data_IF_830497980929
#
_entry.id   IF_830497980929
#
_cell.length_a   1.000
_cell.length_b   1.000
_cell.length_c   1.000
_cell.angle_alpha   90.00
_cell.angle_beta   90.00
_cell.angle_gamma   90.00
#
_symmetry.space_group_name_H-M   'P 1'
#
loop_
_entity.id
_entity.type
_entity.pdbx_description
1 polymer ?
#
# COMPACT_ATOMS: atom_id res chain seq x y z
N UNK A 1 -32.16 -5.64 -12.66
CA UNK A 1 -31.15 -5.29 -13.05
C UNK A 1 -30.25 -5.77 -12.78
N UNK A 2 -29.93 -7.02 -13.27
CA UNK A 2 -29.00 -7.85 -13.50
C UNK A 2 -27.64 -7.59 -13.55
N UNK A 3 -26.74 -8.58 -13.42
CA UNK A 3 -25.48 -9.48 -12.82
C UNK A 3 -24.64 -8.68 -14.25
N UNK A 4 -25.31 -8.60 -15.21
CA UNK A 4 -24.81 -7.94 -16.82
C UNK A 4 -24.13 -6.83 -16.80
N UNK A 5 -24.90 -5.78 -16.14
CA UNK A 5 -25.02 -4.46 -15.70
C UNK A 5 -23.50 -4.04 -14.96
N UNK A 6 -23.48 -5.07 -13.71
CA UNK A 6 -22.74 -4.81 -13.16
C UNK A 6 -21.03 -5.61 -13.69
N UNK A 7 -21.33 -6.58 -14.46
CA UNK A 7 -19.92 -6.94 -14.96
C UNK A 7 -19.90 -5.85 -16.31
N UNK A 8 -20.24 -4.92 -16.81
CA UNK A 8 -20.11 -4.53 -17.58
C UNK A 8 -19.73 -2.95 -17.15
N UNK A 9 -20.01 -2.83 -15.75
CA UNK A 9 -19.65 -1.34 -15.08
C UNK A 9 -18.14 -2.00 -15.08
N UNK A 10 -17.70 -2.76 -13.87
CA UNK A 10 -16.88 -3.61 -13.75
C UNK A 10 -15.66 -3.59 -15.03
N UNK A 11 -15.86 -4.39 -15.66
CA UNK A 11 -15.04 -4.37 -16.76
C UNK A 11 -15.03 -2.69 -17.83
N UNK A 12 -15.80 -1.89 -17.61
CA UNK A 12 -15.31 -0.45 -18.20
C UNK A 12 -14.76 0.68 -17.16
N UNK A 13 -15.27 0.00 -15.61
CA UNK A 13 -14.40 1.37 -14.85
C UNK A 13 -13.62 0.80 -14.14
N UNK A 14 -13.04 -0.56 -14.70
CA UNK A 14 -11.60 -0.90 -13.83
C UNK A 14 -9.83 -0.48 -14.31
N UNK A 15 -10.11 -0.28 -16.27
CA UNK A 15 -8.67 0.57 -16.48
C UNK A 15 -8.27 1.68 -16.15
N UNK A 16 -9.81 3.05 -16.41
CA UNK A 16 -9.50 4.17 -15.76
C UNK A 16 -9.18 4.31 -14.29
N UNK A 17 -9.92 3.67 -13.46
CA UNK A 17 -9.37 2.98 -11.93
C UNK A 17 -8.21 2.48 -12.16
N UNK A 18 -7.72 1.67 -12.57
CA UNK A 18 -6.31 1.78 -12.42
C UNK A 18 -5.14 2.68 -13.19
N UNK A 19 -5.49 3.34 -14.11
CA UNK A 19 -4.53 4.55 -14.59
C UNK A 19 -4.77 5.79 -13.88
N UNK A 20 -6.40 5.89 -13.05
CA UNK A 20 -5.92 7.19 -12.06
C UNK A 20 -5.23 6.39 -10.88
N UNK A 21 -5.46 5.57 -10.06
CA UNK A 21 -4.47 5.11 -8.77
C UNK A 21 -3.12 5.32 -9.22
N UNK A 22 -2.77 4.61 -10.11
CA UNK A 22 -1.23 5.14 -10.60
C UNK A 22 -0.81 6.60 -10.93
N UNK A 23 -1.50 7.25 -11.33
CA UNK A 23 -1.48 8.70 -11.42
C UNK A 23 -1.59 9.44 -10.30
N UNK A 24 -2.60 8.93 -9.21
CA UNK A 24 -2.63 9.76 -7.83
C UNK A 24 -1.55 9.18 -7.01
N UNK A 25 -0.68 8.11 -7.38
CA UNK A 25 0.43 7.07 -6.95
C UNK A 25 1.62 7.84 -7.30
N UNK A 26 1.67 8.22 -8.88
CA UNK A 26 2.67 8.86 -9.19
C UNK A 26 2.87 10.77 -8.78
N UNK A 27 2.06 11.33 -8.45
CA UNK A 27 1.50 12.84 -8.14
C UNK A 27 2.77 12.70 -6.87
N UNK A 28 4.15 13.82 -7.03
CA UNK A 28 4.81 13.56 -5.63
C UNK A 28 4.78 15.63 -5.91
N UNK A 29 4.02 16.74 -5.00
CA UNK A 29 4.28 17.63 -5.07
C UNK A 29 5.97 18.17 -4.62
N UNK A 30 6.55 17.45 -3.98
CA UNK A 30 7.44 18.18 -3.83
C UNK A 30 8.53 17.64 -4.60
N UNK A 31 8.62 16.66 -5.44
CA UNK A 31 9.66 15.93 -6.75
C UNK A 31 8.95 17.30 -7.64
N UNK A 32 7.30 17.74 -7.97
CA UNK A 32 7.31 19.00 -8.79
C UNK A 32 8.19 20.30 -8.58
N UNK A 33 8.12 20.57 -7.25
CA UNK A 33 8.55 21.66 -6.41
C UNK A 33 10.53 21.71 -6.74
N UNK A 34 10.71 20.41 -6.51
CA UNK A 34 12.22 20.39 -6.26
C UNK A 34 12.46 20.11 -7.71
N UNK A 35 11.83 19.64 -9.07
CA UNK A 35 12.56 19.84 -10.35
C UNK A 35 12.50 21.24 -10.71
N UNK A 36 10.85 21.85 -10.62
CA UNK A 36 10.89 23.91 -10.70
C UNK A 36 12.33 24.81 -10.02
N UNK A 37 12.66 24.31 -8.79
CA UNK A 37 13.87 24.67 -7.73
C UNK A 37 14.77 24.73 -8.98
N UNK A 38 15.45 23.87 -9.53
CA UNK A 38 16.47 23.29 -10.20
C UNK A 38 16.57 23.56 -11.64
N UNK A 39 15.08 23.42 -12.29
CA UNK A 39 15.45 24.07 -13.46
C UNK A 39 15.52 25.47 -13.24
N UNK A 40 14.71 26.78 -12.34
CA UNK A 40 14.97 27.62 -12.06
C UNK A 40 16.47 28.51 -11.68
N UNK A 41 17.02 27.13 -11.16
CA UNK A 41 18.79 27.64 -10.79
C UNK A 41 19.70 27.08 -12.30
N UNK A 42 19.03 26.50 -13.31
CA UNK A 42 19.89 25.92 -14.16
C UNK A 42 19.60 27.27 -15.43
N UNK A 43 18.47 27.98 -15.16
CA UNK A 43 17.79 28.80 -16.22
C UNK A 43 19.09 30.55 -15.76
N UNK A 44 19.41 30.46 -14.22
CA UNK A 44 20.05 31.74 -13.44
C UNK A 44 21.28 31.33 -13.84
N UNK A 45 21.98 30.56 -13.95
CA UNK A 45 23.47 30.14 -13.99
C UNK A 45 24.09 30.04 -15.56
N UNK A 46 22.86 30.02 -16.73
CA UNK A 46 23.13 30.41 -17.95
C UNK A 46 23.46 31.64 -18.31
N UNK A 47 22.92 32.66 -17.44
CA UNK A 47 22.93 34.16 -17.25
C UNK A 47 23.92 34.81 -16.90
N UNK A 48 25.03 34.34 -16.47
CA UNK A 48 26.31 34.45 -15.87
C UNK A 48 27.71 33.33 -16.38
N UNK A 49 26.91 33.87 -17.52
CA UNK A 49 28.60 33.44 -18.29
C UNK A 49 29.09 34.49 -18.79
N UNK A 50 29.58 35.16 -17.94
CA UNK A 50 30.79 36.23 -18.08
C UNK A 50 32.42 35.38 -19.02
N UNK A 51 32.56 35.87 -20.20
CA UNK A 51 34.00 35.56 -20.73
C UNK A 51 35.03 35.45 -19.68
N UNK A 52 35.40 34.09 -19.69
CA UNK A 52 36.50 34.05 -18.84
C UNK A 52 37.74 33.55 -20.25
N UNK A 53 38.58 34.60 -20.10
CA UNK A 53 39.41 34.36 -21.17
C UNK A 53 40.50 33.49 -20.84
N UNK A 54 40.88 32.30 -21.42
CA UNK A 54 41.43 31.40 -21.85
C UNK A 54 43.21 31.64 -21.60
N UNK A 55 43.56 31.71 -20.63
CA UNK A 55 45.04 31.69 -20.07
C UNK A 55 45.72 30.70 -20.46
N UNK A 56 46.17 30.33 -21.87
CA UNK A 56 47.00 29.29 -21.96
C UNK A 56 48.31 29.54 -21.72
N UNK A 57 49.51 28.80 -20.82
CA UNK A 57 50.64 28.19 -20.76
C UNK A 57 50.83 26.82 -20.03
N UNK A 58 51.68 25.98 -21.02
CA UNK A 58 51.98 24.76 -20.60
C UNK A 58 52.61 24.44 -19.53
N UNK A 59 53.53 23.33 -18.68
CA UNK A 59 53.23 21.59 -19.26
C UNK A 59 53.87 20.95 -18.49
N UNK A 60 54.22 19.74 -18.22
CA UNK A 60 53.73 18.68 -17.40
C UNK A 60 54.57 17.75 -16.41
N UNK A 61 53.60 17.04 -15.67
CA UNK A 61 54.30 16.13 -14.26
C UNK A 61 53.30 15.03 -14.45
N UNK A 62 54.55 13.83 -14.82
CA UNK A 62 54.12 12.17 -14.85
C UNK A 62 53.82 11.63 -13.75
N UNK A 63 53.40 10.45 -13.31
CA UNK A 63 53.66 9.17 -12.32
C UNK A 63 52.19 9.41 -11.74
N UNK A 64 51.34 8.11 -11.69
CA UNK A 64 52.14 6.58 -11.36
C UNK A 64 50.82 5.89 -11.96
N UNK A 65 51.51 4.86 -13.06
CA UNK A 65 50.90 3.53 -13.29
C UNK A 65 50.56 2.88 -12.19
N UNK A 66 49.69 1.80 -11.33
CA UNK A 66 48.90 0.85 -10.82
C UNK A 66 48.72 0.06 -11.54
N UNK A 67 49.25 -1.01 -11.52
CA UNK A 67 49.17 -2.32 -12.45
C UNK A 67 47.95 -3.19 -11.81
N UNK A 68 47.00 -3.30 -11.60
CA UNK A 68 46.29 -4.34 -11.10
C UNK A 68 45.53 -5.26 -12.65
N UNK A 69 46.28 -6.36 -12.67
CA UNK A 69 45.94 -7.28 -13.70
C UNK A 69 45.76 -8.67 -12.61
N UNK A 70 44.80 -9.46 -12.91
CA UNK A 70 44.79 -10.83 -12.86
C UNK A 70 43.94 -11.18 -11.12
N UNK A 71 42.20 -11.50 -11.75
CA UNK A 71 41.56 -12.65 -11.44
C UNK A 71 40.50 -12.48 -11.07
N UNK A 72 39.80 -12.08 -12.72
CA UNK A 72 37.92 -12.81 -12.36
C UNK A 72 37.48 -12.46 -13.63
N UNK A 73 38.47 -13.34 -14.95
CA UNK A 73 37.58 -13.39 -16.38
C UNK A 73 37.22 -14.93 -16.08
N UNK A 74 36.00 -14.94 -16.32
CA UNK A 74 35.10 -16.16 -16.48
C UNK A 74 33.79 -16.54 -16.42
N UNK A 75 32.93 -15.11 -15.48
CA UNK A 75 31.54 -15.50 -15.21
C UNK A 75 30.65 -14.08 -15.33
N UNK A 76 31.17 -12.81 -15.87
CA UNK A 76 30.81 -11.64 -16.01
C UNK A 76 29.92 -11.19 -17.19
N UNK A 77 30.52 -11.70 -18.46
CA UNK A 77 30.11 -11.52 -19.99
C UNK A 77 28.80 -12.08 -20.23
N UNK A 78 28.34 -12.85 -19.82
CA UNK A 78 27.15 -13.38 -20.16
C UNK A 78 25.65 -12.85 -20.23
N UNK A 79 25.80 -11.97 -18.63
CA UNK A 79 24.48 -11.12 -18.43
C UNK A 79 24.47 -9.86 -18.73
N UNK A 80 25.38 -9.49 -19.17
CA UNK A 80 25.21 -7.75 -19.93
C UNK A 80 24.96 -7.50 -21.22
N UNK A 81 24.27 -9.00 -22.07
CA UNK A 81 24.03 -8.28 -23.45
C UNK A 81 22.49 -8.72 -23.64
N UNK A 82 21.82 -8.55 -22.96
CA UNK A 82 20.50 -8.30 -22.58
C UNK A 82 19.63 -7.26 -21.61
N UNK A 83 20.71 -6.01 -21.92
CA UNK A 83 19.95 -4.74 -21.33
C UNK A 83 19.06 -4.12 -22.77
N UNK A 84 17.94 -4.49 -23.29
CA UNK A 84 17.36 -3.78 -24.18
C UNK A 84 17.74 -2.18 -24.48
N UNK A 85 18.38 -1.84 -25.67
CA UNK A 85 18.61 -0.66 -25.91
C UNK A 85 17.52 0.46 -25.48
N UNK A 86 17.38 1.11 -24.61
CA UNK A 86 16.16 1.25 -23.82
C UNK A 86 16.80 3.06 -24.03
N UNK A 87 16.15 3.55 -25.23
CA UNK A 87 16.52 4.69 -25.56
C UNK A 87 16.56 5.85 -23.95
N UNK A 88 17.91 6.72 -23.90
CA UNK A 88 17.97 7.52 -22.60
C UNK A 88 16.41 8.48 -22.74
N UNK A 89 15.44 7.51 -21.75
CA UNK A 89 14.43 8.84 -21.56
C UNK A 89 14.54 10.34 -21.04
N UNK A 90 14.98 11.25 -21.86
CA UNK A 90 15.06 12.29 -21.63
C UNK A 90 14.05 12.42 -20.74
N UNK A 91 13.97 13.19 -19.23
CA UNK A 91 13.41 13.80 -18.75
C UNK A 91 12.89 15.10 -19.34
N UNK A 92 12.16 15.23 -20.57
CA UNK A 92 11.78 16.52 -20.65
C UNK A 92 10.49 16.81 -19.53
N UNK A 93 10.23 17.70 -19.36
CA UNK A 93 9.52 18.74 -18.35
C UNK A 93 7.75 18.16 -18.39
N UNK A 94 7.90 16.74 -18.48
CA UNK A 94 6.31 16.67 -18.86
C UNK A 94 5.29 16.59 -17.44
N UNK A 95 4.83 17.69 -17.35
CA UNK A 95 3.82 18.26 -16.63
C UNK A 95 2.84 16.60 -16.69
N UNK A 96 2.49 15.96 -15.34
CA UNK A 96 2.18 14.96 -15.52
C UNK A 96 0.87 14.84 -15.38
N UNK A 97 0.23 14.64 -16.88
CA UNK A 97 -1.11 14.19 -16.68
C UNK A 97 -1.74 13.23 -16.66
N UNK A 98 -3.12 12.17 -16.87
CA UNK A 98 -3.58 11.30 -16.44
C UNK A 98 -3.71 10.31 -17.83
N UNK A 99 -3.97 11.35 -18.69
CA UNK A 99 -3.10 10.84 -20.47
C UNK A 99 -1.98 10.29 -20.87
N UNK A 100 -0.68 11.00 -20.33
CA UNK A 100 0.67 10.93 -20.23
C UNK A 100 0.39 9.69 -19.46
N UNK A 101 0.15 8.96 -18.55
CA UNK A 101 -0.15 7.86 -17.58
C UNK A 101 -0.80 6.84 -18.37
N UNK A 102 -1.78 7.05 -18.92
CA UNK A 102 -2.34 6.12 -19.58
C UNK A 102 -2.01 5.88 -20.59
N UNK A 103 -0.88 6.54 -21.86
CA UNK A 103 -0.10 6.30 -22.79
C UNK A 103 0.86 5.48 -22.29
N UNK A 104 1.82 5.99 -21.35
CA UNK A 104 3.07 5.80 -20.92
C UNK A 104 2.61 4.10 -20.11
N UNK A 105 1.60 3.45 -19.18
CA UNK A 105 1.16 2.22 -19.35
C UNK A 105 0.62 1.45 -19.98
N UNK A 106 0.10 1.90 -21.21
CA UNK A 106 -0.19 0.86 -22.25
C UNK A 106 0.90 0.97 -23.08
N UNK A 107 2.00 2.04 -23.08
CA UNK A 107 3.12 1.51 -24.36
C UNK A 107 4.42 0.61 -23.26
N UNK A 108 3.85 0.90 -22.06
CA UNK A 108 5.40 -0.38 -21.38
C UNK A 108 4.77 -1.64 -21.11
N UNK A 109 3.37 -1.56 -20.98
CA UNK A 109 3.05 -2.72 -20.25
C UNK A 109 1.23 -3.34 -21.40
N UNK A 110 1.45 -2.84 -22.44
CA UNK A 110 0.12 -3.14 -22.91
C UNK A 110 -0.87 -2.84 -22.53
N UNK A 111 -2.14 -4.01 -23.06
CA UNK A 111 -3.51 -3.94 -22.41
C UNK A 111 -3.35 -5.08 -21.39
N UNK A 112 -2.66 -5.48 -20.95
CA UNK A 112 -2.39 -6.41 -19.70
C UNK A 112 -2.44 -5.52 -18.19
N UNK A 113 -1.41 -4.53 -18.90
CA UNK A 113 -0.74 -3.09 -17.81
C UNK A 113 -2.21 -2.85 -17.12
N UNK A 114 -3.20 -2.50 -18.02
CA UNK A 114 -4.45 -1.74 -17.92
C UNK A 114 -5.52 -2.60 -17.33
N UNK A 115 -5.21 -3.84 -17.74
CA UNK A 115 -6.83 -5.28 -17.12
C UNK A 115 -5.89 -5.54 -15.10
N UNK A 116 -4.48 -4.62 -14.91
CA UNK A 116 -4.24 -4.98 -13.46
C UNK A 116 -5.51 -4.67 -12.56
N UNK A 117 -5.98 -5.61 -11.65
CA UNK A 117 -6.53 -5.15 -10.94
C UNK A 117 -8.08 -5.64 -11.02
N UNK A 118 -8.46 -6.06 -12.18
CA UNK A 118 -9.65 -6.18 -12.69
C UNK A 118 -9.93 -7.91 -11.90
N UNK A 119 -9.09 -8.83 -11.91
CA UNK A 119 -9.54 -9.94 -11.33
C UNK A 119 -9.88 -9.90 -10.07
N UNK A 120 -9.43 -9.31 -9.08
CA UNK A 120 -9.71 -8.83 -7.76
C UNK A 120 -11.17 -8.16 -7.66
N UNK A 121 -11.08 -7.43 -8.45
CA UNK A 121 -12.30 -6.62 -8.51
C UNK A 121 -13.41 -7.27 -8.94
N UNK A 122 -13.89 -7.98 -10.12
CA UNK A 122 -14.71 -9.24 -10.26
C UNK A 122 -14.34 -10.26 -9.23
N UNK A 123 -13.74 -10.82 -8.68
CA UNK A 123 -13.89 -11.85 -7.69
C UNK A 123 -14.26 -11.13 -6.32
N UNK A 124 -14.29 -9.71 -6.01
CA UNK A 124 -15.08 -9.16 -5.28
C UNK A 124 -16.57 -8.74 -5.63
N UNK A 125 -16.89 -8.12 -6.63
CA UNK A 125 -17.83 -7.64 -6.95
C UNK A 125 -18.93 -9.02 -7.16
N UNK A 126 -18.73 -9.97 -7.18
CA UNK A 126 -19.64 -11.31 -7.42
C UNK A 126 -19.53 -12.34 -6.30
N UNK A 127 -18.57 -12.40 -5.71
CA UNK A 127 -18.24 -12.78 -3.95
C UNK A 127 -19.09 -12.36 -3.37
N UNK A 128 -18.60 -10.97 -2.82
CA UNK A 128 -19.68 -9.82 -1.80
C UNK A 128 -20.46 -9.87 -1.87
N UNK A 129 -21.82 -9.07 -3.14
CA UNK A 129 -23.37 -9.68 -3.05
C UNK A 129 -23.42 -11.10 -2.63
N UNK A 130 -22.93 -12.46 -3.49
CA UNK A 130 -23.21 -13.65 -3.41
C UNK A 130 -23.53 -14.29 -1.92
N UNK A 131 -22.36 -13.82 -1.40
CA UNK A 131 -22.06 -14.44 -0.09
C UNK A 131 -22.55 -13.73 1.26
N UNK A 132 -22.40 -12.17 1.04
CA UNK A 132 -23.91 -11.52 2.03
C UNK A 132 -25.21 -11.49 1.68
N UNK A 133 -25.70 -12.42 0.84
CA UNK A 133 -27.17 -12.30 0.13
C UNK A 133 -27.43 -10.95 -0.21
N UNK A 134 -26.29 -9.87 -0.28
CA UNK A 134 -27.08 -8.45 -0.29
C UNK A 134 -27.10 -8.09 -1.79
N UNK A 135 -27.79 -8.83 -2.26
CA UNK A 135 -28.41 -7.75 -4.07
C UNK A 135 -30.24 -7.16 -3.47
N UNK A 136 -30.23 -6.79 -2.32
CA UNK A 136 -31.51 -5.87 -2.27
C UNK A 136 -31.49 -4.35 -2.10
N UNK A 137 -32.58 -3.72 -2.25
CA UNK A 137 -32.20 -2.52 -2.38
C UNK A 137 -31.99 -2.00 -1.23
N UNK A 138 -31.43 -0.26 -1.11
CA UNK A 138 -30.97 0.18 -0.39
C UNK A 138 -32.03 0.31 1.41
N UNK A 139 -31.12 -0.04 2.64
CA UNK A 139 -31.82 -0.27 3.66
C UNK A 139 -33.18 1.12 3.57
N UNK A 140 -34.33 0.79 4.59
CA UNK A 140 -35.06 1.36 4.36
C UNK A 140 -34.99 2.59 5.54
N UNK A 141 -33.68 2.46 6.57
CA UNK A 141 -33.63 3.20 7.49
C UNK A 141 -31.82 4.05 7.49
N UNK A 142 -31.77 5.22 7.56
CA UNK A 142 -30.52 5.98 7.49
C UNK A 142 -29.56 5.22 8.38
N UNK A 143 -30.29 4.90 9.78
CA UNK A 143 -29.46 4.07 10.70
C UNK A 143 -28.50 2.84 10.38
N UNK A 144 -29.59 2.44 9.34
CA UNK A 144 -29.15 0.49 8.82
C UNK A 144 -28.81 0.98 7.85
N UNK A 145 -28.78 1.87 6.89
CA UNK A 145 -27.63 2.38 5.87
C UNK A 145 -25.81 2.54 7.11
N UNK A 146 -25.65 3.57 7.33
CA UNK A 146 -25.09 3.85 7.92
C UNK A 146 -24.40 2.80 8.88
N UNK A 147 -24.91 1.64 9.67
CA UNK A 147 -24.14 0.60 10.30
C UNK A 147 -23.65 -0.04 9.54
N UNK A 148 -24.17 -0.53 8.00
CA UNK A 148 -23.72 -1.48 6.91
C UNK A 148 -22.72 -1.16 6.13
N UNK A 149 -22.44 0.25 6.27
CA UNK A 149 -21.54 0.77 4.99
C UNK A 149 -20.56 0.86 6.38
N UNK A 150 -21.09 0.89 7.37
CA UNK A 150 -19.26 0.53 8.35
C UNK A 150 -19.00 -1.14 8.50
N UNK A 151 -19.81 -1.83 8.39
CA UNK A 151 -19.82 -3.41 8.31
C UNK A 151 -18.64 -3.39 7.29
N UNK A 152 -19.59 -2.97 5.82
CA UNK A 152 -18.90 -3.66 4.46
C UNK A 152 -17.36 -3.01 4.81
N UNK A 153 -17.10 -1.72 5.17
CA UNK A 153 -15.95 -0.85 5.13
C UNK A 153 -14.88 -1.46 5.67
N UNK A 154 -15.05 -2.41 6.73
CA UNK A 154 -14.03 -3.53 7.24
C UNK A 154 -13.33 -4.14 6.32
N UNK A 155 -14.19 -4.77 5.50
CA UNK A 155 -14.14 -6.14 4.52
C UNK A 155 -13.31 -5.54 3.29
N UNK A 156 -13.79 -4.63 3.31
CA UNK A 156 -13.77 -3.64 2.04
C UNK A 156 -11.91 -3.02 2.05
N UNK A 157 -11.30 -2.69 2.89
CA UNK A 157 -10.13 -2.38 3.51
C UNK A 157 -9.00 -3.24 2.75
N UNK A 158 -9.10 -4.63 3.50
CA UNK A 158 -8.17 -5.53 2.70
C UNK A 158 -8.51 -5.92 0.78
N UNK A 159 -9.44 -5.80 0.72
CA UNK A 159 -9.58 -5.75 -0.79
C UNK A 159 -8.91 -4.71 -1.66
N UNK A 160 -9.63 -3.46 -1.06
CA UNK A 160 -8.87 -2.12 -1.64
C UNK A 160 -7.20 -1.89 -1.70
N UNK A 161 -6.98 -2.46 -0.56
CA UNK A 161 -5.69 -2.58 -0.10
C UNK A 161 -4.75 -3.75 -1.23
N UNK A 162 -5.16 -4.75 -1.46
CA UNK A 162 -5.07 -5.72 -2.63
C UNK A 162 -5.41 -5.13 -4.19
N UNK A 163 -6.30 -4.68 -4.49
CA UNK A 163 -6.75 -3.79 -6.12
C UNK A 163 -5.71 -2.84 -5.63
N UNK A 164 -5.07 -1.90 -5.07
CA UNK A 164 -4.55 -1.03 -5.49
C UNK A 164 -2.94 -1.75 -5.70
N UNK A 165 -2.96 -2.56 -4.82
CA UNK A 165 -1.06 -2.84 -4.54
C UNK A 165 -1.08 -3.64 -6.06
N UNK A 166 -2.03 -4.37 -6.50
CA UNK A 166 -1.82 -5.20 -7.73
C UNK A 166 -1.99 -3.86 -8.95
N UNK A 167 -2.47 -3.15 -8.78
CA UNK A 167 -2.65 -1.83 -9.93
C UNK A 167 -0.90 -1.47 -10.22
N UNK A 168 -0.26 -1.20 -9.23
CA UNK A 168 0.68 -0.40 -8.60
C UNK A 168 2.06 -1.28 -9.09
N UNK A 169 2.22 -2.24 -8.93
CA UNK A 169 3.23 -3.32 -9.21
C UNK A 169 3.45 -3.33 -10.40
N UNK A 170 4.54 -2.76 -10.98
CA UNK A 170 5.55 -2.58 -11.97
C UNK A 170 5.47 -4.31 -12.85
N UNK A 171 5.84 -5.53 -12.22
CA UNK A 171 6.22 -6.55 -12.64
C UNK A 171 5.24 -6.76 -13.87
N UNK A 172 5.94 -7.66 -14.85
CA UNK A 172 4.94 -7.84 -16.25
C UNK A 172 5.07 -9.42 -15.82
N UNK A 173 3.57 -10.13 -14.90
CA UNK A 173 2.96 -10.86 -15.12
C UNK A 173 2.92 -11.44 -16.23
N UNK A 174 3.36 -12.27 -16.87
CA UNK A 174 3.25 -12.77 -18.32
C UNK A 174 1.69 -13.82 -17.90
N UNK A 175 0.40 -13.24 -18.60
CA UNK A 175 -0.59 -13.76 -18.00
C UNK A 175 -0.58 -15.13 -18.57
N UNK A 176 0.66 -15.62 -19.23
CA UNK A 176 0.69 -17.09 -19.54
C UNK A 176 1.59 -18.07 -19.31
N UNK A 177 2.21 -17.64 -18.11
CA UNK A 177 2.93 -18.65 -17.38
C UNK A 177 2.08 -18.57 -16.07
N UNK A 178 1.70 -19.97 -15.76
CA UNK A 178 1.09 -19.94 -14.66
C UNK A 178 1.76 -20.05 -13.09
N UNK A 179 1.72 -18.50 -12.87
CA UNK A 179 2.18 -18.17 -11.36
C UNK A 179 1.48 -18.69 -10.52
N UNK A 180 1.88 -19.50 -9.14
CA UNK A 180 1.55 -19.95 -8.21
C UNK A 180 0.63 -18.22 -7.68
N UNK A 181 -0.48 -18.24 -7.25
CA UNK A 181 -1.12 -17.51 -6.85
C UNK A 181 -0.51 -17.01 -5.68
N UNK A 182 -0.19 -18.30 -4.67
CA UNK A 182 0.96 -17.73 -3.74
C UNK A 182 1.98 -16.49 -3.54
N UNK A 183 2.61 -16.96 -5.03
CA UNK A 183 3.94 -15.54 -5.34
C UNK A 183 3.83 -14.66 -5.70
N UNK A 184 2.35 -14.42 -6.00
CA UNK A 184 2.12 -12.89 -6.22
C UNK A 184 1.65 -12.48 -4.87
N UNK A 185 0.91 -13.53 -4.10
CA UNK A 185 0.09 -12.93 -2.80
C UNK A 185 1.32 -12.42 -2.11
N UNK A 186 2.65 -13.22 -2.49
CA UNK A 186 3.75 -13.27 -1.29
C UNK A 186 4.63 -12.28 -1.65
N UNK A 187 4.50 -11.42 -3.39
CA UNK A 187 5.22 -10.29 -3.67
C UNK A 187 4.34 -8.84 -3.48
N UNK A 188 2.77 -8.89 -3.57
CA UNK A 188 2.05 -7.99 -2.93
C UNK A 188 1.85 -7.13 -1.64
N UNK A 189 2.04 -8.84 -0.61
CA UNK A 189 2.45 -7.97 0.61
C UNK A 189 3.31 -8.59 1.42
N UNK A 190 3.88 -8.00 2.61
CA UNK A 190 4.98 -8.22 3.10
C UNK A 190 4.92 -9.37 3.92
N UNK A 191 6.13 -9.86 4.31
CA UNK A 191 6.06 -11.09 5.01
C UNK A 191 5.04 -10.97 6.77
N UNK A 192 4.81 -9.70 7.56
CA UNK A 192 4.39 -9.47 8.08
C UNK A 192 3.26 -8.86 7.85
N UNK A 193 2.72 -8.34 6.75
CA UNK A 193 1.02 -8.74 6.57
C UNK A 193 0.25 -10.04 6.12
N UNK A 194 1.41 -10.61 5.69
CA UNK A 194 0.74 -12.04 5.53
C UNK A 194 0.75 -13.09 6.78
N UNK A 195 1.57 -12.82 7.55
CA UNK A 195 1.48 -13.49 9.69
C UNK A 195 0.33 -12.76 10.21
N UNK A 196 0.36 -11.34 9.87
CA UNK A 196 -1.00 -10.79 10.82
C UNK A 196 -1.90 -9.85 9.53
N UNK A 197 -2.72 -10.28 9.33
CA UNK A 197 -3.71 -9.47 7.93
C UNK A 197 -4.81 -8.03 8.46
N UNK A 198 -4.75 -8.55 10.10
CA UNK A 198 -5.49 -7.31 10.61
C UNK A 198 -3.85 -5.95 10.66
N UNK A 199 -2.75 -6.39 10.49
CA UNK A 199 -2.18 -5.29 10.60
C UNK A 199 -2.16 -4.15 9.06
N UNK A 200 -3.08 -4.96 8.38
CA UNK A 200 -3.40 -3.69 7.28
C UNK A 200 -4.33 -2.68 7.50
N UNK A 201 -5.08 -3.18 8.72
CA UNK A 201 -6.18 -1.96 9.50
C UNK A 201 -5.41 -1.20 10.31
N UNK A 202 -3.87 -1.33 10.61
CA UNK A 202 -3.12 -0.77 11.50
C UNK A 202 -2.13 0.09 10.99
N UNK A 203 -2.46 0.71 9.31
CA UNK A 203 -2.08 1.72 8.81
C UNK A 203 -2.60 3.16 9.70
N UNK A 204 -1.43 3.78 10.17
CA UNK A 204 -1.73 4.87 10.79
C UNK A 204 -2.56 5.86 9.91
N UNK A 205 -3.60 6.17 9.94
CA UNK A 205 -4.92 7.62 9.72
C UNK A 205 -5.50 6.83 8.34
N UNK A 206 -5.68 4.82 8.31
CA UNK A 206 -6.15 4.38 6.97
C UNK A 206 -7.98 4.91 7.36
N UNK A 207 -8.14 4.03 8.73
CA UNK A 207 -9.49 3.83 9.68
C UNK A 207 -10.21 4.82 9.78
N UNK A 208 -9.88 6.40 10.17
CA UNK A 208 -10.65 7.55 10.21
C UNK A 208 -10.74 7.52 8.66
N UNK A 209 -9.75 8.19 7.92
CA UNK A 209 -10.13 7.92 6.48
C UNK A 209 -11.53 7.71 5.87
N UNK A 210 -11.09 6.26 6.00
CA UNK A 210 -12.10 5.29 5.56
C UNK A 210 -13.61 5.66 6.02
N UNK A 211 -13.66 6.24 7.85
CA UNK A 211 -14.47 6.23 8.35
C UNK A 211 -15.46 7.77 8.06
N UNK A 212 -14.83 8.65 7.15
CA UNK A 212 -14.99 10.01 6.53
C UNK A 212 -15.42 9.57 5.38
N UNK A 213 -15.00 9.01 4.61
CA UNK A 213 -15.52 9.19 3.83
C UNK A 213 -16.78 8.30 3.80
N UNK A 214 -17.26 7.03 4.89
CA UNK A 214 -18.66 6.19 4.95
C UNK A 214 -19.45 7.44 5.06
N UNK A 215 -19.34 8.12 6.29
CA UNK A 215 -19.25 9.10 6.93
C UNK A 215 -20.20 10.05 6.00
N UNK A 216 -19.45 11.04 5.28
CA UNK A 216 -19.61 11.74 4.13
C UNK A 216 -20.35 11.67 3.62
N UNK A 217 -20.30 10.38 2.22
CA UNK A 217 -20.91 9.54 1.44
C UNK A 217 -22.28 8.99 2.20
N UNK A 218 -22.83 8.38 3.36
CA UNK A 218 -23.78 8.01 3.43
C UNK A 218 -24.71 9.10 3.99
N UNK A 219 -24.16 9.49 5.30
CA UNK A 219 -24.75 10.86 5.77
C UNK A 219 -25.07 12.34 5.32
N UNK A 220 -24.14 12.31 4.55
CA UNK A 220 -24.31 14.23 3.60
C UNK A 220 -25.27 13.70 2.79
N UNK A 221 -24.30 12.84 1.60
CA UNK A 221 -24.94 12.66 -0.08
C UNK A 221 -25.80 11.83 -0.24
N UNK A 222 -26.24 11.14 0.86
CA UNK A 222 -27.56 10.33 0.35
C UNK A 222 -28.81 10.48 1.12
N UNK A 223 -28.70 11.70 2.32
CA UNK A 223 -29.47 12.47 3.07
C UNK A 223 -29.95 13.83 2.39
N UNK A 224 -28.94 14.58 1.63
CA UNK A 224 -29.44 14.95 0.53
C UNK A 224 -29.99 14.75 -0.65
N UNK A 225 -29.85 13.58 -1.34
CA UNK A 225 -30.05 13.21 -2.45
C UNK A 225 -31.73 12.77 -1.72
N UNK A 226 -32.05 12.28 -0.69
CA UNK A 226 -32.97 11.94 -0.21
C UNK A 226 -33.97 13.24 -0.10
N UNK A 227 -33.32 13.86 0.48
CA UNK A 227 -34.15 15.53 0.66
C UNK A 227 -34.52 15.82 -0.75
N UNK A 228 -33.67 15.66 -1.76
CA UNK A 228 -33.88 16.12 -3.14
C UNK A 228 -35.22 15.29 -3.68
N UNK A 229 -35.52 14.09 -3.53
CA UNK A 229 -36.24 13.52 -3.67
C UNK A 229 -37.24 13.39 -3.13
N UNK A 230 -37.48 13.10 -1.79
CA UNK A 230 -38.70 13.24 -0.47
C UNK A 230 -39.53 14.63 -0.72
N UNK A 231 -39.58 15.57 -1.67
CA UNK A 231 -40.07 16.56 -2.34
C UNK A 231 -41.11 16.12 -3.24
N UNK A 232 -41.04 15.28 -3.59
CA UNK A 232 -41.95 14.52 -4.96
C UNK A 232 -43.28 14.50 -5.28
N UNK A 233 -43.86 15.67 -5.45
CA UNK A 233 -45.03 15.31 -5.63
C UNK A 233 -45.61 15.13 -6.78
N UNK A 234 -46.06 13.96 -7.09
CA UNK A 234 -46.76 13.66 -8.96
C UNK A 234 -47.80 15.01 -9.10
N UNK A 235 -47.07 15.52 -10.04
CA UNK A 235 -47.55 16.72 -10.98
C UNK A 235 -48.54 16.10 -11.73
N UNK A 236 -49.81 17.02 -11.57
CA UNK A 236 -51.05 16.94 -12.15
C UNK A 236 -51.02 17.06 -13.72
N UNK A 237 -50.26 17.52 -14.09
CA UNK A 237 -49.69 17.89 -15.79
C UNK A 237 -48.73 17.44 -16.40
N UNK A 238 -47.98 16.97 -17.28
CA UNK A 238 -47.54 16.66 -18.14
C UNK A 238 -45.69 17.74 -18.54
N UNK A 239 -46.36 19.01 -18.56
CA UNK A 239 -45.43 19.74 -18.42
C UNK A 239 -44.99 20.11 -16.87
N UNK A 240 -45.60 20.30 -16.56
CA UNK A 240 -44.55 20.15 -14.96
C UNK A 240 -44.01 19.18 -14.48
N UNK A 241 -44.55 18.03 -15.17
CA UNK A 241 -43.48 16.93 -14.94
C UNK A 241 -42.09 17.22 -15.53
N UNK A 242 -41.94 17.56 -16.64
CA UNK A 242 -40.55 17.29 -16.77
C UNK A 242 -39.97 18.45 -16.49
N UNK A 243 -40.67 19.79 -16.34
CA UNK A 243 -39.77 20.38 -15.45
C UNK A 243 -38.85 20.49 -13.90
N UNK A 244 -40.04 19.75 -13.39
CA UNK A 244 -39.76 19.37 -12.45
C UNK A 244 -38.97 18.06 -12.10
N UNK A 245 -38.64 17.47 -13.43
CA UNK A 245 -37.56 16.28 -12.80
C UNK A 245 -36.82 16.77 -13.67
N UNK A 246 -36.42 17.59 -14.44
CA UNK A 246 -35.10 17.82 -14.86
C UNK A 246 -34.57 18.69 -14.12
N UNK A 247 -35.11 19.38 -12.77
CA UNK A 247 -34.51 20.45 -11.88
C UNK A 247 -33.99 19.29 -11.25
N UNK A 248 -34.57 18.29 -10.61
CA UNK A 248 -34.53 17.10 -9.48
C UNK A 248 -33.26 16.49 -10.24
N UNK A 249 -32.80 16.38 -11.43
CA UNK A 249 -32.01 15.57 -12.00
C UNK A 249 -30.70 16.53 -12.33
N UNK A 250 -30.62 17.57 -12.22
CA UNK A 250 -29.63 18.64 -12.53
C UNK A 250 -29.18 18.90 -11.18
N UNK A 251 -30.11 18.99 -10.02
CA UNK A 251 -29.90 19.11 -8.14
C UNK A 251 -29.14 17.88 -7.86
N UNK A 252 -29.29 16.28 -8.33
CA UNK A 252 -28.80 15.15 -8.08
C UNK A 252 -27.39 15.17 -9.06
N UNK A 253 -27.10 15.77 -10.08
CA UNK A 253 -26.36 15.61 -10.83
C UNK A 253 -25.16 16.53 -9.95
N UNK A 254 -25.59 17.88 -9.68
CA UNK A 254 -24.84 18.84 -9.10
C UNK A 254 -23.99 18.53 -7.68
N UNK A 255 -25.11 17.91 -7.03
CA UNK A 255 -24.81 16.89 -5.73
C UNK A 255 -24.02 15.84 -5.98
N UNK A 256 -23.91 15.17 -7.13
CA UNK A 256 -23.00 14.51 -7.35
C UNK A 256 -21.13 15.22 -7.63
N UNK A 257 -21.75 16.22 -8.40
CA UNK A 257 -20.43 16.85 -8.89
C UNK A 257 -19.87 17.19 -7.04
N UNK A 258 -20.41 17.62 -6.42
CA UNK A 258 -20.02 18.78 -5.35
C UNK A 258 -19.43 17.89 -4.49
N UNK A 259 -20.01 16.50 -3.85
CA UNK A 259 -19.77 15.26 -3.39
C UNK A 259 -18.23 14.69 -4.00
N UNK A 260 -18.19 14.63 -5.12
CA UNK A 260 -16.75 14.13 -5.79
C UNK A 260 -15.66 15.47 -5.73
N UNK A 261 -16.04 16.44 -5.35
CA UNK A 261 -14.91 17.50 -4.81
C UNK A 261 -14.74 17.29 -3.94
N UNK A 262 -15.56 17.20 -2.77
CA UNK A 262 -14.96 16.55 -1.31
C UNK A 262 -14.07 15.65 -0.91
N UNK A 263 -15.21 14.57 -1.85
CA UNK A 263 -14.52 13.21 -1.52
C UNK A 263 -13.04 12.93 -2.33
N UNK A 264 -12.78 13.40 -3.17
CA UNK A 264 -11.37 13.40 -4.46
C UNK A 264 -10.68 13.35 -3.60
N UNK A 265 -10.16 14.39 -2.99
CA UNK A 265 -8.71 14.54 -1.56
C UNK A 265 -8.90 13.43 -0.96
N UNK A 266 -9.90 12.72 -0.29
CA UNK A 266 -9.95 11.74 0.87
C UNK A 266 -9.18 10.58 0.13
N UNK A 267 -9.80 10.10 -1.10
CA UNK A 267 -9.75 9.25 -1.82
C UNK A 267 -7.81 9.19 -2.20
N UNK A 268 -7.55 10.59 -2.63
CA UNK A 268 -6.41 9.95 -2.64
C UNK A 268 -5.34 9.86 -1.37
N UNK A 269 -5.27 10.39 -0.19
CA UNK A 269 -5.08 10.31 1.03
C UNK A 269 -5.21 8.33 1.70
N UNK A 270 -6.38 8.31 1.06
CA UNK A 270 -6.62 6.63 1.60
C UNK A 270 -5.84 5.71 0.39
N UNK A 271 -5.73 5.77 -1.02
CA UNK A 271 -4.90 5.59 -2.19
C UNK A 271 -3.39 5.57 -1.57
N UNK A 272 -2.80 6.34 -1.23
CA UNK A 272 -1.65 6.76 -1.08
C UNK A 272 -0.84 6.14 0.34
N UNK A 273 -2.09 5.87 1.45
CA UNK A 273 -1.79 5.27 2.87
C UNK A 273 -2.13 3.45 2.34
N UNK A 274 -2.93 3.43 1.44
CA UNK A 274 -3.07 2.06 1.15
C UNK A 274 -1.74 1.39 -0.03
N UNK A 275 -1.04 1.93 -0.58
CA UNK A 275 0.07 1.66 -1.03
C UNK A 275 1.00 1.77 -0.55
N UNK A 276 1.33 2.80 0.51
CA UNK A 276 2.40 2.63 1.62
C UNK A 276 1.95 0.99 2.26
N UNK A 277 3.49 0.46 2.06
CA UNK A 277 3.45 -1.03 2.54
C UNK A 277 3.76 -0.69 4.07
N UNK A 278 3.43 -1.59 4.84
CA UNK A 278 3.29 -1.41 6.32
C UNK A 278 4.92 -2.08 7.09
N UNK A 279 5.54 -1.63 6.63
CA UNK A 279 6.95 -2.05 7.06
C UNK A 279 6.54 -1.66 8.54
N UNK A 280 6.15 -3.18 8.93
CA UNK A 280 6.64 -3.40 10.67
C UNK A 280 7.71 -2.35 11.12
N UNK A 281 7.43 -1.41 12.21
CA UNK A 281 8.41 -0.15 12.14
C UNK A 281 9.67 -1.12 12.35
N UNK A 282 10.52 -0.65 11.61
CA UNK A 282 11.63 -1.20 11.45
C UNK A 282 12.68 -2.25 12.68
N UNK A 283 11.87 -3.48 13.20
CA UNK A 283 12.85 -3.81 14.05
C UNK A 283 13.70 -3.24 14.73
N UNK A 284 13.65 -2.12 15.85
CA UNK A 284 14.78 -1.49 15.69
C UNK A 284 16.03 -1.98 15.87
N UNK A 285 16.84 -1.71 14.87
CA UNK A 285 18.15 -2.60 14.47
C UNK A 285 18.76 -2.65 16.08
N UNK A 286 18.85 -1.89 16.48
CA UNK A 286 19.28 -1.67 17.98
C UNK A 286 18.26 -2.72 19.06
N UNK A 287 17.27 -2.81 18.85
CA UNK A 287 16.27 -3.65 19.55
C UNK A 287 16.31 -4.89 19.79
N UNK A 288 16.36 -5.63 18.70
CA UNK A 288 16.69 -6.85 18.40
C UNK A 288 17.80 -7.63 18.90
N UNK A 289 18.84 -6.36 18.13
CA UNK A 289 20.61 -6.69 18.54
C UNK A 289 20.96 -6.53 19.97
N UNK A 290 19.55 -5.75 20.71
CA UNK A 290 19.85 -5.62 22.27
C UNK A 290 19.25 -6.56 22.85
N UNK A 291 18.20 -7.32 22.50
CA UNK A 291 16.98 -8.51 22.97
C UNK A 291 18.97 -9.78 23.20
N UNK A 292 19.22 -9.52 22.10
CA UNK A 292 19.86 -10.96 21.71
C UNK A 292 21.24 -10.30 22.63
N UNK A 293 21.89 -9.42 22.21
CA UNK A 293 22.80 -9.18 23.58
C UNK A 293 22.73 -9.38 25.11
N UNK A 294 21.27 -8.96 25.48
CA UNK A 294 20.47 -8.86 27.34
C UNK A 294 20.53 -11.07 26.66
N UNK A 295 20.08 -11.72 25.79
CA UNK A 295 20.11 -13.08 26.35
C UNK A 295 21.48 -13.83 26.31
N UNK A 296 22.33 -13.32 25.27
CA UNK A 296 23.79 -13.86 25.60
C UNK A 296 24.33 -13.08 27.10
N UNK A 297 24.05 -12.38 27.41
CA UNK A 297 24.54 -11.83 28.87
C UNK A 297 23.68 -12.85 30.03
N UNK A 298 22.71 -12.79 29.72
CA UNK A 298 21.96 -14.36 30.92
C UNK A 298 22.29 -15.10 30.91
N UNK A 299 23.01 -16.23 29.56
CA UNK A 299 23.40 -17.33 29.12
C UNK A 299 24.80 -17.08 29.90
N UNK A 300 25.62 -15.82 29.83
CA UNK A 300 27.09 -15.97 30.41
C UNK A 300 26.73 -15.62 32.16
N UNK A 301 25.61 -15.10 32.33
CA UNK A 301 25.66 -15.21 33.87
C UNK A 301 25.50 -16.46 34.91
N UNK A 302 24.31 -17.38 33.78
CA UNK A 302 23.80 -18.99 34.24
C UNK A 302 25.43 -19.42 34.56
N UNK A 303 26.33 -19.46 33.45
CA UNK A 303 27.15 -19.91 33.54
C UNK A 303 28.43 -20.14 34.17
N UNK A 304 28.31 -18.65 34.81
CA UNK A 304 29.15 -18.41 35.94
C UNK A 304 28.85 -18.71 37.54
N UNK A 305 27.36 -18.75 37.18
CA UNK A 305 26.45 -19.13 38.69
C UNK A 305 26.71 -20.43 39.33
N UNK A 306 26.74 -21.51 37.90
CA UNK A 306 27.18 -22.93 38.02
C UNK A 306 28.41 -23.22 38.29
N UNK A 307 29.42 -22.14 37.54
CA UNK A 307 30.94 -22.66 37.98
C UNK A 307 31.41 -22.14 39.46
N UNK A 308 30.52 -21.69 40.12
CA UNK A 308 30.82 -21.08 41.58
C UNK A 308 30.56 -21.83 42.66
N UNK A 309 29.24 -22.95 42.27
CA UNK A 309 28.63 -23.84 43.11
C UNK A 309 29.52 -25.18 43.66
N UNK A 310 30.66 -25.46 42.06
CA UNK A 310 31.17 -26.38 41.92
C UNK A 310 32.65 -26.08 43.11
N UNK A 311 32.80 -25.35 43.09
CA UNK A 311 34.04 -24.86 43.80
C UNK A 311 33.49 -24.64 45.71
N UNK A 312 32.68 -24.20 46.01
CA UNK A 312 32.25 -24.48 47.71
C UNK A 312 32.06 -26.00 48.19
N UNK A 313 32.21 -26.76 47.00
CA UNK A 313 31.98 -28.42 47.61
C UNK A 313 32.92 -29.20 47.72
N UNK A 314 34.58 -28.73 47.26
CA UNK A 314 35.57 -29.21 47.52
C UNK A 314 36.70 -29.21 48.71
N UNK A 315 35.85 -27.74 49.69
CA UNK A 315 36.68 -27.68 50.47
C UNK A 315 35.72 -27.77 52.29
N UNK A 316 35.05 -28.58 52.05
CA UNK A 316 34.10 -29.42 53.13
C UNK A 316 34.14 -30.60 53.18
N UNK A 317 35.36 -30.84 53.58
CA UNK A 317 35.55 -32.93 54.02
C UNK A 317 35.20 -32.35 55.50
N UNK A 318 34.02 -32.49 55.93
CA UNK A 318 33.92 -32.80 57.35
C UNK A 318 32.80 -34.28 57.02
N UNK A 319 33.29 -35.48 58.06
CA UNK A 319 32.39 -36.66 58.27
C UNK A 319 31.32 -36.32 58.22
N UNK A 320 29.87 -36.04 58.16
CA UNK A 320 28.51 -36.53 58.08
C UNK A 320 27.85 -37.60 58.67
N UNK A 321 28.10 -37.56 59.22
CA UNK A 321 27.23 -38.52 60.78
C UNK A 321 25.96 -39.06 59.70
N UNK A 322 25.78 -40.03 59.77
CA UNK A 322 23.94 -40.56 58.29
C UNK A 322 23.29 -40.97 59.53
N UNK A 323 22.25 -39.27 59.29
CA UNK A 323 20.95 -40.06 59.61
C UNK A 323 19.61 -40.03 58.74
N UNK A 324 19.23 -41.60 58.82
CA UNK A 324 18.30 -42.02 58.72
C UNK A 324 16.86 -40.61 58.54
N UNK A 325 16.33 -40.87 57.14
CA UNK A 325 15.25 -40.23 56.90
C UNK A 325 14.49 -41.18 56.09
N UNK A 326 13.27 -41.32 57.12
CA UNK A 326 11.82 -42.18 56.79
C UNK A 326 11.22 -41.31 56.13
N UNK A 327 10.56 -42.36 55.07
CA UNK A 327 9.61 -41.65 54.44
C UNK A 327 8.28 -41.43 54.64
N UNK A 328 7.92 -40.53 54.54
CA UNK A 328 6.80 -40.10 55.11
C UNK A 328 5.65 -39.97 53.98
N UNK A 329 5.00 -40.98 53.83
CA UNK A 329 3.53 -40.98 53.18
C UNK A 329 2.55 -39.87 53.57
N UNK A 330 1.99 -39.64 53.10
CA UNK A 330 0.49 -39.08 53.11
C UNK A 330 -0.10 -37.58 52.39
N UNK A 331 -0.96 -37.58 51.70
CA UNK A 331 -2.28 -36.64 51.98
C UNK A 331 -2.07 -36.24 50.31
N UNK A 332 -2.66 -36.75 49.41
CA UNK A 332 -4.19 -35.81 48.95
C UNK A 332 -4.31 -34.77 49.50
N UNK A 333 -4.36 -33.63 48.22
CA UNK A 333 -6.07 -33.08 48.49
C UNK A 333 -6.45 -32.17 47.03
N UNK A 334 -7.35 -32.34 46.70
CA UNK A 334 -8.45 -31.98 45.70
C UNK A 334 -9.15 -30.68 45.94
N UNK A 335 -8.52 -29.83 45.41
CA UNK A 335 -9.54 -28.51 45.28
C UNK A 335 -10.00 -28.28 43.86
N UNK A 336 -11.27 -28.10 43.27
CA UNK A 336 -11.84 -27.85 42.43
C UNK A 336 -11.69 -27.13 41.05
#
# INVERSE_FOLDING_TARGET
>A
MSSIYYLYHTVLSVPFTGVLVRYRASYNPKELEAKQFLSSREQGESAIHLPVQEQKDTPPEQVVSVSEKDASAGAADTLQSIRPNREPFEPSDQNVTFLSVLKRTYTIQGFDGLSKGLLPTLIFTFVWPSLLGYLGPSPPTFMLSLKQSFVFSIFYIPVLTTIYRTITTSHKIGAYRRPHLEEHIRHLFSQYERSRCWAIYLTPGLIPAMTLVVVVSTACLLLLNRLIWASYKVPGSFNGFLSELLLRISGSILLCFLGTIILAPLEVVITRLLIQRNHAAPEIPGLSLIMNLRRSRQAQEESVEDQHVDVDLERGGGPVSASTYLPDDDDDVVVQ
#
